data_IF_821947585770
#
_entry.id   IF_821947585770
#
_cell.length_a   1.000
_cell.length_b   1.000
_cell.length_c   1.000
_cell.angle_alpha   90.00
_cell.angle_beta   90.00
_cell.angle_gamma   90.00
#
_symmetry.space_group_name_H-M   'P 1'
#
loop_
_entity.id
_entity.type
_entity.pdbx_description
1 polymer ?
#
# COMPACT_ATOMS: atom_id res chain seq x y z
N UNK A 1 -4.27 3.47 21.48
CA UNK A 1 -4.87 2.90 20.15
C UNK A 1 -6.06 3.47 20.13
N UNK A 2 -6.61 4.36 19.84
CA UNK A 2 -7.77 4.95 19.97
C UNK A 2 -8.74 4.41 18.67
N UNK A 3 -9.69 3.17 19.18
CA UNK A 3 -10.81 3.06 18.57
C UNK A 3 -11.72 4.41 18.63
N UNK A 4 -11.60 4.75 16.92
CA UNK A 4 -12.71 5.64 16.74
C UNK A 4 -14.14 4.76 16.12
N UNK A 5 -14.53 5.27 16.82
CA UNK A 5 -15.95 4.93 16.33
C UNK A 5 -16.66 5.56 15.05
N UNK A 6 -16.10 4.94 13.58
CA UNK A 6 -16.12 5.33 12.12
C UNK A 6 -15.77 4.64 11.38
N UNK A 7 -14.80 3.95 11.62
CA UNK A 7 -13.86 3.34 10.76
C UNK A 7 -14.98 2.17 9.76
N UNK A 8 -14.77 2.27 8.74
CA UNK A 8 -15.10 0.77 7.71
C UNK A 8 -14.28 -0.06 7.88
N UNK A 9 -15.36 -1.24 7.54
CA UNK A 9 -14.59 -2.54 7.79
C UNK A 9 -13.49 -2.83 6.58
N UNK A 10 -13.60 -1.94 5.84
CA UNK A 10 -12.19 -1.73 4.95
C UNK A 10 -10.83 -0.90 5.30
N UNK A 11 -11.13 0.15 6.09
CA UNK A 11 -10.07 0.68 6.88
C UNK A 11 -9.34 -0.14 8.01
N UNK A 12 -10.12 -0.96 8.30
CA UNK A 12 -9.93 -1.95 9.83
C UNK A 12 -9.09 -2.88 8.63
N UNK A 13 -9.30 -3.61 7.67
CA UNK A 13 -8.22 -4.73 6.87
C UNK A 13 -7.34 -3.76 6.21
N UNK A 14 -7.62 -3.17 5.77
CA UNK A 14 -5.98 -2.16 5.42
C UNK A 14 -4.96 -1.25 6.75
N UNK A 15 -5.72 -1.24 7.54
CA UNK A 15 -4.47 -0.42 8.43
C UNK A 15 -3.32 -1.62 9.07
N UNK A 16 -3.59 -3.02 9.12
CA UNK A 16 -2.30 -3.89 9.53
C UNK A 16 -1.67 -4.14 8.14
N UNK A 17 -1.77 -3.94 7.03
CA UNK A 17 -1.22 -4.33 6.02
C UNK A 17 -0.24 -2.80 5.78
N UNK A 18 -0.71 -1.76 5.99
CA UNK A 18 -0.24 -0.17 5.93
C UNK A 18 0.86 -0.03 6.81
N UNK A 19 0.49 -0.66 8.01
CA UNK A 19 1.12 -0.54 9.16
C UNK A 19 2.20 -1.42 8.92
N UNK A 20 2.20 -2.63 7.92
CA UNK A 20 3.26 -3.54 7.49
C UNK A 20 4.42 -3.09 6.18
N UNK A 21 3.72 -2.27 5.83
CA UNK A 21 4.50 -1.44 4.70
C UNK A 21 5.01 -0.10 5.36
N UNK A 22 4.56 0.14 6.47
CA UNK A 22 5.63 1.73 6.97
C UNK A 22 7.07 0.69 7.89
N UNK A 23 6.71 -0.19 8.14
CA UNK A 23 7.65 -1.26 9.25
C UNK A 23 9.12 -1.38 7.75
N UNK A 24 7.88 -1.94 6.73
CA UNK A 24 9.20 -2.41 5.66
C UNK A 24 10.34 -1.39 4.90
N UNK A 25 9.50 -0.40 4.79
CA UNK A 25 9.67 1.35 4.16
C UNK A 25 11.36 1.43 4.51
N UNK A 26 11.05 0.90 6.17
CA UNK A 26 12.55 1.61 6.96
C UNK A 26 13.72 0.85 6.54
N UNK A 27 13.58 -0.46 6.26
CA UNK A 27 14.64 -1.14 5.52
C UNK A 27 15.05 -0.94 4.58
N UNK A 28 14.18 0.07 3.16
CA UNK A 28 14.47 0.83 2.41
C UNK A 28 14.56 -0.05 0.74
N UNK A 29 14.23 -1.60 0.37
CA UNK A 29 14.41 -2.28 -0.51
C UNK A 29 12.78 -2.42 -0.84
N UNK A 30 12.14 -1.57 -1.92
CA UNK A 30 10.96 -1.91 -2.36
C UNK A 30 10.83 -3.32 -3.13
N UNK A 31 12.22 -3.78 -3.99
CA UNK A 31 11.93 -4.93 -4.12
C UNK A 31 12.31 -6.44 -3.72
N UNK A 32 12.11 -6.22 -2.60
CA UNK A 32 12.62 -7.29 -1.33
C UNK A 32 11.55 -8.41 -1.36
N UNK A 33 11.21 -9.52 -1.07
CA UNK A 33 10.13 -10.48 -1.15
C UNK A 33 9.55 -10.06 -0.38
N UNK A 34 9.65 -9.52 1.00
CA UNK A 34 8.84 -9.08 2.01
C UNK A 34 7.30 -8.06 1.58
N UNK A 35 8.81 -6.92 1.04
CA UNK A 35 7.79 -5.92 -0.07
C UNK A 35 6.80 -6.46 -1.45
N UNK A 36 7.76 -7.43 -1.99
CA UNK A 36 6.48 -7.99 -2.62
C UNK A 36 5.27 -9.17 -2.08
N UNK A 37 5.51 -9.58 -1.07
CA UNK A 37 4.39 -9.86 -0.29
C UNK A 37 3.24 -8.95 -0.03
N UNK A 38 3.44 -7.76 0.22
CA UNK A 38 2.86 -6.85 1.19
C UNK A 38 1.95 -5.96 -0.15
N UNK A 39 2.60 -6.16 -1.47
CA UNK A 39 1.82 -6.09 -2.26
C UNK A 39 1.28 -6.11 -2.58
N UNK A 40 0.64 -8.18 -2.56
CA UNK A 40 -0.06 -9.22 -3.41
C UNK A 40 -1.55 -8.90 -2.21
N UNK A 41 -0.85 -8.79 -0.57
CA UNK A 41 -1.82 -8.74 0.28
C UNK A 41 -2.52 -7.59 0.06
N UNK A 42 -2.07 -6.41 -0.28
CA UNK A 42 -3.17 -5.31 -0.58
C UNK A 42 -3.89 -5.24 -1.75
N UNK A 43 -3.17 -5.65 -3.06
CA UNK A 43 -4.26 -6.10 -4.29
C UNK A 43 -5.12 -7.00 -3.90
N UNK A 44 -5.00 -7.97 -2.93
CA UNK A 44 -6.67 -9.20 -2.43
C UNK A 44 -7.38 -8.37 -1.63
N UNK A 45 -6.51 -7.06 -0.84
CA UNK A 45 -7.46 -6.20 -0.14
C UNK A 45 -7.99 -5.60 -0.98
N UNK A 46 -7.31 -4.84 -1.87
CA UNK A 46 -8.50 -4.10 -2.84
C UNK A 46 -9.49 -4.82 -3.79
N UNK A 47 -9.24 -6.30 -4.15
CA UNK A 47 -10.17 -6.80 -4.50
C UNK A 47 -11.36 -7.19 -3.90
N UNK A 48 -10.78 -7.77 -2.52
CA UNK A 48 -12.48 -7.90 -1.39
C UNK A 48 -13.28 -6.15 -1.64
N UNK A 49 -13.01 -5.00 -1.60
CA UNK A 49 -14.00 -3.89 -2.01
C UNK A 49 -14.05 -3.47 -3.10
N UNK A 50 -13.59 -3.63 -4.26
CA UNK A 50 -12.91 -3.19 -5.66
C UNK A 50 -14.01 -4.10 -6.63
N UNK A 51 -13.77 -5.14 -6.72
CA UNK A 51 -14.43 -5.98 -7.48
C UNK A 51 -13.34 -6.80 -8.46
N UNK A 52 -12.34 -5.64 -8.52
CA UNK A 52 -11.27 -6.40 -9.31
C UNK A 52 -9.93 -5.07 -9.17
N UNK A 53 -8.95 -5.52 -9.47
CA UNK A 53 -7.85 -5.09 -9.14
C UNK A 53 -6.69 -5.60 -10.31
N UNK A 54 -6.68 -5.30 -11.24
CA UNK A 54 -5.74 -5.60 -12.76
C UNK A 54 -4.19 -5.27 -11.97
N UNK A 55 -3.63 -5.34 -13.10
CA UNK A 55 -1.92 -5.22 -13.00
C UNK A 55 -2.47 -3.12 -13.97
N UNK A 56 -3.02 -2.44 -14.75
CA UNK A 56 -3.36 -1.30 -14.90
C UNK A 56 -3.70 -0.78 -13.94
N UNK A 57 -4.98 -1.10 -12.84
CA UNK A 57 -5.26 -0.31 -11.73
C UNK A 57 -4.07 -0.36 -10.82
N UNK A 58 -3.25 -1.47 -10.41
CA UNK A 58 -2.01 -1.44 -9.88
C UNK A 58 -1.42 -0.75 -10.30
N UNK A 59 -0.62 -0.25 -11.32
CA UNK A 59 0.09 0.56 -12.20
C UNK A 59 -0.17 2.32 -11.71
N UNK A 60 -1.73 2.51 -11.75
CA UNK A 60 -2.18 3.93 -11.52
C UNK A 60 -1.75 4.07 -10.23
N UNK A 61 -2.01 2.85 -9.23
CA UNK A 61 -2.12 3.56 -7.95
C UNK A 61 -0.62 3.14 -7.31
N UNK A 62 0.04 3.04 -8.03
CA UNK A 62 1.88 3.26 -8.23
C UNK A 62 2.03 4.93 -8.47
N UNK A 63 1.73 5.05 -9.45
CA UNK A 63 1.47 6.61 -9.92
C UNK A 63 1.60 7.74 -8.67
N UNK A 64 -0.10 7.20 -8.27
CA UNK A 64 -0.74 7.88 -7.13
C UNK A 64 0.02 8.03 -6.17
N UNK A 65 0.26 6.80 -5.33
CA UNK A 65 1.15 6.95 -4.20
C UNK A 65 2.49 7.75 -4.22
N UNK A 66 3.53 7.26 -5.20
CA UNK A 66 4.48 7.64 -5.44
C UNK A 66 4.34 9.45 -5.75
N UNK A 67 3.47 10.03 -6.44
CA UNK A 67 3.07 11.38 -6.81
C UNK A 67 2.19 12.29 -6.20
N UNK A 68 1.41 11.98 -5.77
CA UNK A 68 -0.21 12.77 -5.46
C UNK A 68 0.23 12.45 -3.66
N UNK A 69 0.46 13.98 -3.45
CA UNK A 69 0.96 14.42 -1.73
C UNK A 69 -0.88 14.13 -1.08
N UNK A 70 -1.88 13.89 -1.58
CA UNK A 70 -3.30 13.52 -0.96
C UNK A 70 -2.72 11.84 -0.41
N UNK A 71 -2.50 11.35 -1.45
CA UNK A 71 -2.42 10.13 -0.44
C UNK A 71 -1.04 9.64 0.27
N UNK A 72 0.03 10.51 0.11
CA UNK A 72 0.96 10.62 1.01
C UNK A 72 0.57 10.85 1.95
N UNK A 73 0.03 12.41 2.36
CA UNK A 73 -0.07 12.85 4.00
C UNK A 73 -1.53 11.51 4.79
N UNK A 74 -2.26 10.83 4.11
CA UNK A 74 -3.01 9.65 4.56
C UNK A 74 -1.93 8.44 4.87
N UNK A 75 -0.83 7.75 3.72
CA UNK A 75 -0.51 6.85 3.96
C UNK A 75 0.94 7.19 5.06
N UNK A 76 1.83 8.15 4.65
CA UNK A 76 2.45 8.85 5.61
C UNK A 76 2.48 8.56 6.87
N UNK A 77 0.97 8.76 7.37
CA UNK A 77 0.77 8.83 8.64
C UNK A 77 0.91 7.68 9.42
N UNK A 78 1.11 6.34 8.74
CA UNK A 78 1.32 5.39 9.41
C UNK A 78 3.26 5.18 9.15
N UNK A 79 3.46 5.93 8.68
CA UNK A 79 4.89 5.71 8.88
C UNK A 79 5.79 7.09 7.15
N UNK A 80 6.85 7.85 8.00
CA UNK A 80 7.42 8.84 7.01
C UNK A 80 7.55 7.74 5.74
N UNK A 81 7.33 8.51 4.28
CA UNK A 81 8.02 7.80 3.25
C UNK A 81 6.96 6.24 2.88
N UNK A 82 6.13 5.86 3.79
CA UNK A 82 5.24 4.76 3.31
C UNK A 82 4.59 5.13 1.62
N UNK A 83 3.91 6.16 1.82
CA UNK A 83 3.42 6.26 0.32
C UNK A 83 4.45 6.23 -0.83
N UNK A 84 5.62 6.66 -0.98
CA UNK A 84 6.62 6.43 -1.78
C UNK A 84 6.76 4.86 -2.22
N UNK A 85 7.35 4.38 -0.76
CA UNK A 85 7.55 2.96 -1.03
C UNK A 85 6.69 1.91 -1.42
N UNK A 86 5.26 2.62 -0.85
CA UNK A 86 4.26 1.44 -1.75
C UNK A 86 4.32 1.32 -3.28
N UNK A 87 4.98 2.61 -3.48
CA UNK A 87 4.95 3.23 -5.07
C UNK A 87 5.77 2.30 -5.65
N UNK A 88 6.85 2.19 -5.54
CA UNK A 88 8.04 1.88 -5.78
C UNK A 88 7.69 0.21 -5.56
N UNK A 89 7.27 -0.34 -4.52
CA UNK A 89 7.31 -1.80 -4.19
C UNK A 89 6.24 -2.17 -5.50
N UNK A 90 4.88 -1.58 -5.58
CA UNK A 90 4.34 -2.17 -6.78
C UNK A 90 4.75 -1.94 -7.92
N UNK A 91 5.23 -1.00 -8.49
CA UNK A 91 6.45 -0.91 -9.78
C UNK A 91 7.24 -2.33 -9.83
N UNK A 92 7.66 -2.71 -8.93
CA UNK A 92 8.96 -3.49 -8.39
C UNK A 92 8.33 -4.49 -9.21
N UNK A 93 6.99 -4.72 -8.58
CA UNK A 93 6.31 -6.19 -8.36
C UNK A 93 5.85 -6.26 -9.98
N UNK A 94 5.50 -5.35 -10.75
CA UNK A 94 4.65 -5.45 -11.65
C UNK A 94 5.59 -5.67 -13.44
N UNK A 95 6.99 -5.13 -12.74
CA UNK A 95 8.13 -5.30 -13.77
C UNK A 95 8.73 -6.81 -13.84
N UNK A 96 8.68 -7.94 -12.38
CA UNK A 96 8.45 -9.13 -12.91
C UNK A 96 7.21 -10.01 -12.86
N UNK A 97 6.45 -9.71 -13.76
CA UNK A 97 5.29 -10.30 -14.13
C UNK A 97 5.40 -10.14 -15.70
#
# INVERSE_FOLDING_TARGET
MASYIGASAEQEDADPILMAFAAEATKGDPASPEARELVLRWQAHLVKFSRSCDEEKLRRLADLYSWDNRFAEVLDSYGPGTAHFMGEAIEAYLETL
#
